data_IF_449516365346
#
_entry.id   IF_449516365346
#
_cell.length_a   1.000
_cell.length_b   1.000
_cell.length_c   1.000
_cell.angle_alpha   90.00
_cell.angle_beta   90.00
_cell.angle_gamma   90.00
#
_symmetry.space_group_name_H-M   'P 1'
#
loop_
_entity.id
_entity.type
_entity.pdbx_description
1 polymer ?
#
# COMPACT_ATOMS: atom_id res chain seq x y z
N UNK A 1 -4.63 13.99 27.82
CA UNK A 1 -4.35 15.16 26.32
C UNK A 1 -5.81 15.37 26.41
N UNK A 2 -6.81 15.72 27.03
CA UNK A 2 -7.84 16.20 27.17
C UNK A 2 -8.42 17.94 26.81
N UNK A 3 -7.70 18.80 27.18
CA UNK A 3 -8.57 19.84 27.15
C UNK A 3 -8.26 20.56 25.49
N UNK A 4 -7.47 20.17 25.05
CA UNK A 4 -6.50 20.61 23.71
C UNK A 4 -7.45 20.17 22.48
N UNK A 5 -7.85 18.76 22.85
CA UNK A 5 -8.99 17.99 22.47
C UNK A 5 -10.42 18.44 22.46
N UNK A 6 -10.96 18.58 23.49
CA UNK A 6 -12.22 19.29 24.01
C UNK A 6 -12.77 20.40 23.59
N UNK A 7 -11.15 21.21 23.83
CA UNK A 7 -11.73 23.05 23.21
C UNK A 7 -11.78 23.09 21.10
N UNK A 8 -10.70 21.88 20.68
CA UNK A 8 -10.61 21.40 19.95
C UNK A 8 -11.79 20.74 18.98
N UNK A 9 -12.88 20.03 19.43
CA UNK A 9 -13.72 19.62 18.85
C UNK A 9 -15.39 20.38 19.24
N UNK A 10 -14.99 21.69 20.14
CA UNK A 10 -16.03 22.75 20.27
C UNK A 10 -17.02 22.04 21.87
N UNK A 11 -16.67 20.98 22.25
CA UNK A 11 -17.19 19.95 23.29
C UNK A 11 -16.51 20.91 24.79
N UNK A 12 -15.72 21.72 24.77
CA UNK A 12 -15.12 22.41 25.78
C UNK A 12 -15.04 24.23 25.52
N UNK A 13 -15.77 24.72 26.38
CA UNK A 13 -16.05 26.14 26.50
C UNK A 13 -15.54 27.03 27.72
N UNK A 14 -14.90 28.16 28.07
CA UNK A 14 -15.11 28.82 29.34
C UNK A 14 -16.33 29.30 29.95
N UNK A 15 -17.43 29.11 30.49
CA UNK A 15 -18.61 29.43 31.34
C UNK A 15 -18.50 30.88 31.23
N UNK A 16 -19.14 31.42 30.69
CA UNK A 16 -19.64 32.98 31.03
C UNK A 16 -20.68 32.77 31.98
N UNK A 17 -20.61 33.58 33.17
CA UNK A 17 -21.69 33.63 34.31
C UNK A 17 -23.12 34.46 33.95
N UNK A 18 -24.22 34.40 33.65
CA UNK A 18 -25.28 35.17 33.33
C UNK A 18 -25.44 36.71 33.93
N UNK A 19 -24.90 36.56 35.40
CA UNK A 19 -24.87 38.08 35.51
C UNK A 19 -23.99 38.63 35.01
N UNK A 20 -23.09 38.35 34.12
CA UNK A 20 -22.01 39.32 33.88
C UNK A 20 -22.90 40.60 32.76
N UNK A 21 -22.15 41.61 32.34
CA UNK A 21 -22.80 42.42 31.97
C UNK A 21 -23.07 42.13 30.07
N UNK A 22 -23.70 42.62 29.27
CA UNK A 22 -23.99 42.26 28.44
C UNK A 22 -22.73 42.25 27.07
N UNK A 23 -21.82 43.55 27.04
CA UNK A 23 -21.61 43.72 26.44
C UNK A 23 -19.95 43.05 26.57
N UNK A 24 -19.98 42.82 27.54
CA UNK A 24 -18.78 42.17 27.71
C UNK A 24 -19.24 40.13 27.60
N UNK A 25 -20.73 39.81 27.96
CA UNK A 25 -20.98 38.44 27.35
C UNK A 25 -20.51 38.52 25.77
N UNK A 26 -20.99 39.40 25.27
CA UNK A 26 -21.05 39.70 23.69
C UNK A 26 -19.54 39.27 23.16
N UNK A 27 -18.85 40.26 23.56
CA UNK A 27 -17.49 40.25 23.11
C UNK A 27 -16.76 39.05 23.31
N UNK A 28 -16.57 38.19 24.59
CA UNK A 28 -16.50 37.04 24.86
C UNK A 28 -17.08 35.77 24.21
N UNK A 29 -18.33 35.59 23.29
CA UNK A 29 -19.32 34.78 22.30
C UNK A 29 -18.15 34.98 20.74
N UNK A 30 -17.93 36.22 20.78
CA UNK A 30 -17.16 36.67 19.11
C UNK A 30 -16.16 36.39 19.15
N UNK A 31 -15.32 36.45 20.49
CA UNK A 31 -13.66 36.08 20.72
C UNK A 31 -13.92 34.31 20.56
N UNK A 32 -14.52 33.52 20.80
CA UNK A 32 -14.65 32.22 21.38
C UNK A 32 -15.52 31.50 20.09
N UNK A 33 -15.65 32.62 18.78
CA UNK A 33 -16.21 31.78 17.60
C UNK A 33 -15.23 30.59 17.26
N UNK A 34 -15.90 29.16 17.22
CA UNK A 34 -15.13 27.85 16.38
C UNK A 34 -15.05 28.40 14.97
N UNK A 35 -15.92 29.59 14.07
CA UNK A 35 -15.15 29.80 12.72
C UNK A 35 -14.96 30.74 13.34
N UNK A 36 -13.37 31.29 12.54
CA UNK A 36 -11.82 32.16 12.53
C UNK A 36 -12.83 33.57 11.66
N UNK A 37 -13.21 33.44 11.11
CA UNK A 37 -13.99 35.04 9.75
C UNK A 37 -15.20 35.30 11.33
N UNK A 38 -15.65 34.62 12.11
CA UNK A 38 -16.60 35.53 12.80
C UNK A 38 -16.00 36.19 14.10
N UNK A 39 -14.54 36.23 14.20
CA UNK A 39 -13.72 36.61 15.30
C UNK A 39 -13.38 37.91 15.32
N UNK A 40 -13.63 39.14 15.86
CA UNK A 40 -13.55 40.51 16.17
C UNK A 40 -11.88 40.46 15.46
N UNK A 41 -11.55 41.67 15.31
CA UNK A 41 -10.05 42.03 14.84
C UNK A 41 -9.73 43.09 15.53
N UNK A 42 -8.80 43.23 16.29
CA UNK A 42 -8.05 43.74 17.46
C UNK A 42 -8.72 45.07 17.68
N UNK A 43 -8.50 45.47 16.36
CA UNK A 43 -8.85 47.01 17.07
C UNK A 43 -10.90 46.65 17.18
N UNK A 44 -11.38 46.05 16.97
CA UNK A 44 -13.21 45.72 17.25
C UNK A 44 -12.82 45.76 18.88
N UNK A 45 -12.18 44.57 19.17
CA UNK A 45 -11.71 44.70 20.40
C UNK A 45 -11.51 45.76 21.36
N UNK A 46 -10.65 46.55 20.81
CA UNK A 46 -10.66 47.81 22.04
C UNK A 46 -11.30 48.72 21.55
N UNK A 47 -11.98 48.86 20.31
CA UNK A 47 -13.56 50.20 20.60
C UNK A 47 -14.56 49.20 21.62
N UNK A 48 -14.84 48.06 21.40
CA UNK A 48 -15.70 47.08 22.58
C UNK A 48 -15.36 47.11 24.32
N UNK A 49 -13.97 47.16 24.31
CA UNK A 49 -13.21 47.69 25.49
C UNK A 49 -13.42 49.39 25.99
N UNK A 50 -13.23 49.99 25.29
CA UNK A 50 -13.51 51.91 25.40
C UNK A 50 -15.28 52.05 26.25
N UNK A 51 -16.21 51.22 25.26
CA UNK A 51 -17.40 51.59 25.69
C UNK A 51 -17.89 50.58 26.86
N UNK A 52 -17.51 49.59 27.31
CA UNK A 52 -17.09 48.76 28.71
C UNK A 52 -16.53 49.50 29.57
N UNK A 53 -15.79 50.17 29.63
CA UNK A 53 -14.72 50.71 30.24
C UNK A 53 -15.41 51.96 31.14
N UNK A 54 -16.02 52.92 30.04
CA UNK A 54 -17.05 54.01 30.41
C UNK A 54 -17.73 53.53 31.13
N UNK A 55 -19.18 52.50 30.86
CA UNK A 55 -19.70 51.63 31.92
C UNK A 55 -19.45 51.29 33.21
N UNK A 56 -18.46 50.44 32.82
CA UNK A 56 -17.44 50.19 34.19
C UNK A 56 -17.18 52.17 35.61
N UNK A 57 -16.99 52.76 34.70
CA UNK A 57 -16.22 54.43 35.61
C UNK A 57 -17.71 54.55 35.97
N UNK A 58 -18.86 54.50 35.34
CA UNK A 58 -20.08 55.28 35.82
C UNK A 58 -20.56 54.32 36.71
N UNK A 59 -20.04 53.36 36.73
CA UNK A 59 -21.11 52.13 38.11
C UNK A 59 -20.42 52.41 39.54
N UNK A 60 -19.27 53.30 39.30
CA UNK A 60 -18.52 52.94 40.69
C UNK A 60 -17.50 52.01 41.42
N UNK A 61 -16.40 52.55 41.83
CA UNK A 61 -16.01 51.31 41.99
C UNK A 61 -16.38 50.30 43.47
N UNK A 62 -16.88 50.66 44.39
CA UNK A 62 -17.73 49.79 45.25
C UNK A 62 -18.63 48.71 44.86
N UNK A 63 -19.28 49.40 44.02
CA UNK A 63 -20.37 48.59 43.18
C UNK A 63 -19.83 47.56 41.99
N UNK A 64 -18.80 48.24 41.44
CA UNK A 64 -18.16 47.29 40.79
C UNK A 64 -17.19 45.84 41.42
N UNK A 65 -16.62 46.38 41.94
CA UNK A 65 -16.14 45.12 42.97
C UNK A 65 -16.79 44.07 43.89
N UNK A 66 -18.16 45.02 44.15
CA UNK A 66 -19.30 43.02 44.56
C UNK A 66 -19.45 43.05 42.89
N UNK A 67 -19.61 43.24 41.98
CA UNK A 67 -20.41 42.60 41.17
C UNK A 67 -19.38 42.10 40.57
N UNK A 68 -18.26 41.96 40.15
CA UNK A 68 -16.84 41.45 40.30
C UNK A 68 -16.68 40.17 41.00
N UNK A 69 -16.82 40.33 42.47
CA UNK A 69 -17.08 39.31 43.29
C UNK A 69 -18.25 38.09 42.94
N UNK A 70 -19.35 38.96 42.93
CA UNK A 70 -20.23 38.04 42.44
C UNK A 70 -20.02 36.77 41.26
N UNK A 71 -19.22 37.70 40.00
CA UNK A 71 -19.44 36.86 38.59
C UNK A 71 -18.14 36.10 38.96
N UNK A 72 -16.95 36.35 39.66
CA UNK A 72 -16.10 34.98 40.38
C UNK A 72 -16.72 34.27 40.64
N UNK A 73 -17.67 34.60 41.56
CA UNK A 73 -18.34 33.41 42.23
C UNK A 73 -19.16 32.34 41.66
N UNK A 74 -19.71 33.36 40.64
CA UNK A 74 -21.02 32.29 39.76
C UNK A 74 -19.91 31.51 38.84
N UNK A 75 -18.61 31.92 38.43
CA UNK A 75 -17.65 31.36 37.52
C UNK A 75 -17.56 30.27 38.11
N UNK A 76 -16.98 30.28 39.58
CA UNK A 76 -16.53 29.33 39.88
C UNK A 76 -17.24 27.90 40.65
N UNK A 77 -18.68 28.70 40.72
CA UNK A 77 -19.58 27.83 40.71
C UNK A 77 -20.35 27.25 39.28
N UNK A 78 -19.97 27.47 38.11
CA UNK A 78 -20.34 26.46 37.02
C UNK A 78 -20.06 25.21 36.68
N UNK A 79 -21.28 24.61 36.47
CA UNK A 79 -20.83 22.88 36.51
C UNK A 79 -20.24 22.63 34.88
N UNK A 80 -19.52 22.01 35.08
CA UNK A 80 -19.19 21.63 33.14
C UNK A 80 -19.73 20.46 33.28
N UNK A 81 -19.63 20.38 31.95
CA UNK A 81 -20.95 18.79 31.56
C UNK A 81 -20.21 17.82 32.24
N UNK A 82 -20.73 16.68 32.89
CA UNK A 82 -19.96 15.33 33.10
C UNK A 82 -19.28 14.92 32.32
N UNK A 83 -19.59 14.56 30.89
CA UNK A 83 -18.95 14.20 29.68
C UNK A 83 -17.31 15.08 29.35
N UNK A 84 -17.27 16.09 30.12
CA UNK A 84 -16.02 16.69 30.14
C UNK A 84 -15.15 16.56 31.28
N UNK A 85 -16.05 16.49 32.46
CA UNK A 85 -15.01 16.40 33.86
C UNK A 85 -15.20 14.75 34.44
N UNK A 86 -15.49 14.23 34.01
CA UNK A 86 -15.24 12.83 34.05
C UNK A 86 -14.95 12.01 32.86
N UNK A 87 -14.15 11.55 32.44
CA UNK A 87 -13.69 11.09 31.16
C UNK A 87 -14.49 9.80 30.76
N UNK A 88 -15.54 9.39 31.00
CA UNK A 88 -16.01 8.46 31.47
C UNK A 88 -17.65 8.83 30.16
N UNK A 89 -17.75 7.32 29.66
CA UNK A 89 -19.10 6.98 28.78
C UNK A 89 -19.28 7.16 27.38
N UNK A 90 -18.89 8.86 26.47
CA UNK A 90 -18.85 9.02 25.47
C UNK A 90 -17.64 7.90 24.74
N UNK A 91 -18.42 6.95 24.21
CA UNK A 91 -19.53 6.69 23.31
C UNK A 91 -19.71 5.14 22.87
N UNK A 92 -20.49 4.06 23.05
CA UNK A 92 -20.60 2.83 23.24
C UNK A 92 -20.68 2.17 21.79
N UNK A 93 -21.53 3.43 21.13
CA UNK A 93 -21.55 3.84 19.47
C UNK A 93 -20.35 3.92 18.76
N UNK A 94 -19.67 4.83 19.35
CA UNK A 94 -18.68 5.20 18.70
C UNK A 94 -17.32 4.40 18.86
N UNK A 95 -17.43 3.35 19.88
CA UNK A 95 -16.07 2.69 19.91
C UNK A 95 -16.61 1.14 19.80
N UNK A 96 -17.56 1.03 19.15
CA UNK A 96 -18.14 0.04 18.65
C UNK A 96 -17.92 0.00 16.65
N UNK A 97 -18.70 1.25 16.35
CA UNK A 97 -17.67 2.19 15.32
C UNK A 97 -16.35 2.42 14.56
N UNK A 98 -15.52 2.76 16.27
CA UNK A 98 -14.02 2.26 16.03
C UNK A 98 -13.68 0.96 16.16
N UNK A 99 -14.25 -0.33 16.78
CA UNK A 99 -13.90 -1.63 16.74
C UNK A 99 -13.84 -2.11 15.35
N UNK A 100 -15.14 -1.83 14.31
CA UNK A 100 -15.61 -2.27 12.90
C UNK A 100 -14.71 -1.57 12.06
N UNK A 101 -14.28 0.06 12.23
CA UNK A 101 -13.51 0.39 11.38
C UNK A 101 -11.85 -0.30 11.54
N UNK A 102 -11.56 -1.01 13.10
CA UNK A 102 -10.12 -1.75 13.09
C UNK A 102 -10.46 -2.83 12.40
N UNK A 103 -11.65 -3.34 12.35
CA UNK A 103 -11.45 -5.05 11.94
C UNK A 103 -11.59 -5.16 10.46
N UNK A 104 -12.54 -4.20 9.82
CA UNK A 104 -12.28 -3.85 8.62
C UNK A 104 -10.72 -3.37 7.31
N UNK A 105 -9.98 -2.65 8.29
CA UNK A 105 -8.43 -2.44 7.90
C UNK A 105 -7.93 -4.19 8.55
N UNK A 106 -7.93 -4.54 9.14
CA UNK A 106 -7.13 -5.49 9.31
C UNK A 106 -7.84 -6.51 8.37
N UNK A 107 -8.96 -6.62 7.93
CA UNK A 107 -9.75 -7.62 7.02
C UNK A 107 -8.90 -7.00 5.53
N UNK A 108 -9.07 -6.18 5.37
CA UNK A 108 -8.29 -5.32 4.00
C UNK A 108 -6.71 -5.57 3.90
N UNK A 109 -5.98 -5.68 4.88
CA UNK A 109 -4.73 -5.98 5.11
C UNK A 109 -3.97 -6.92 4.97
N UNK A 110 -4.69 -8.03 5.71
CA UNK A 110 -4.84 -9.74 5.53
C UNK A 110 -5.33 -9.94 3.91
N UNK A 111 -5.80 -9.52 3.29
CA UNK A 111 -6.08 -9.08 1.99
C UNK A 111 -5.11 -9.31 1.15
N UNK A 112 -4.15 -7.88 1.37
CA UNK A 112 -3.41 -7.70 0.93
C UNK A 112 -2.15 -8.56 0.71
N UNK A 113 -1.95 -8.74 2.13
CA UNK A 113 -0.98 -10.19 2.26
C UNK A 113 -1.30 -11.47 1.51
N UNK A 114 -2.42 -12.06 1.90
CA UNK A 114 -2.91 -13.51 1.04
C UNK A 114 -2.34 -13.38 -0.47
N UNK A 115 -2.73 -11.74 -1.20
CA UNK A 115 -2.43 -11.27 -2.40
C UNK A 115 -0.78 -11.39 -2.62
N UNK A 116 -0.50 -11.00 -2.11
CA UNK A 116 1.12 -10.94 -1.71
C UNK A 116 1.82 -12.53 -1.66
N UNK A 117 1.49 -13.05 -1.13
CA UNK A 117 2.14 -14.30 -0.76
C UNK A 117 1.70 -15.08 -2.26
N UNK A 118 0.01 -14.93 -3.01
CA UNK A 118 0.16 -15.58 -4.16
C UNK A 118 1.09 -15.41 -4.85
N UNK A 119 1.09 -14.27 -5.15
CA UNK A 119 2.26 -13.68 -6.32
C UNK A 119 4.02 -14.21 -6.11
N UNK A 120 4.01 -14.00 -4.86
CA UNK A 120 5.30 -14.65 -4.33
C UNK A 120 5.31 -15.75 -4.88
N UNK A 121 4.64 -16.88 -4.89
CA UNK A 121 4.64 -18.13 -4.84
C UNK A 121 4.61 -18.36 -6.32
N UNK A 122 3.55 -17.99 -7.00
CA UNK A 122 4.15 -17.92 -8.71
C UNK A 122 5.53 -17.80 -9.35
N UNK A 123 5.73 -16.34 -8.71
CA UNK A 123 7.41 -15.88 -9.27
C UNK A 123 8.29 -17.04 -8.43
N UNK A 124 8.12 -17.71 -7.74
CA UNK A 124 9.41 -18.61 -7.13
C UNK A 124 9.27 -19.73 -8.23
N UNK A 125 7.73 -20.31 -8.42
CA UNK A 125 7.68 -21.38 -9.47
C UNK A 125 8.35 -20.73 -10.59
N UNK A 126 7.95 -19.57 -11.57
CA UNK A 126 8.41 -19.36 -12.94
C UNK A 126 9.73 -19.33 -12.55
N UNK A 127 10.47 -18.31 -11.59
CA UNK A 127 11.85 -18.06 -11.22
C UNK A 127 12.34 -19.85 -11.52
N UNK A 128 12.01 -21.07 -10.43
CA UNK A 128 12.53 -22.51 -10.64
C UNK A 128 12.26 -23.09 -11.98
N UNK A 129 11.67 -22.66 -12.84
CA UNK A 129 11.52 -23.35 -14.32
C UNK A 129 12.39 -22.37 -15.10
N UNK A 130 12.70 -21.05 -15.00
CA UNK A 130 13.38 -20.67 -15.51
C UNK A 130 14.98 -21.09 -15.63
N UNK A 131 15.47 -21.37 -14.39
CA UNK A 131 16.53 -21.98 -13.72
C UNK A 131 16.92 -23.35 -14.32
N UNK A 132 15.52 -24.11 -14.59
CA UNK A 132 16.32 -25.58 -14.67
C UNK A 132 16.45 -25.19 -16.66
N UNK A 133 15.52 -24.43 -17.04
CA UNK A 133 15.87 -23.80 -18.69
C UNK A 133 17.39 -23.81 -18.94
N UNK A 134 17.46 -22.51 -17.63
CA UNK A 134 18.49 -21.75 -18.20
C UNK A 134 19.98 -23.23 -18.04
N UNK A 135 19.73 -24.31 -16.93
CA UNK A 135 20.87 -25.26 -17.04
C UNK A 135 20.90 -26.00 -18.00
N UNK A 136 19.01 -26.70 -18.68
CA UNK A 136 19.54 -27.67 -19.57
C UNK A 136 20.41 -26.79 -21.29
N UNK A 137 19.89 -25.26 -21.18
CA UNK A 137 20.55 -24.15 -22.45
C UNK A 137 22.17 -24.54 -21.93
N UNK A 138 22.52 -24.37 -21.01
CA UNK A 138 23.80 -24.18 -20.52
C UNK A 138 24.96 -25.65 -20.78
N UNK A 139 23.98 -26.56 -21.05
CA UNK A 139 24.28 -28.15 -21.55
C UNK A 139 24.36 -28.39 -22.73
N UNK A 140 23.49 -27.76 -23.29
CA UNK A 140 23.31 -27.70 -24.51
C UNK A 140 24.59 -26.84 -25.53
N UNK A 141 24.41 -25.80 -24.86
CA UNK A 141 25.89 -25.03 -25.54
C UNK A 141 26.91 -25.75 -25.30
N UNK A 142 27.26 -26.27 -24.11
CA UNK A 142 28.68 -26.97 -23.84
C UNK A 142 29.05 -28.13 -24.77
N UNK A 143 27.51 -29.20 -25.17
CA UNK A 143 27.24 -30.14 -25.93
C UNK A 143 27.66 -29.60 -27.64
N UNK A 144 27.25 -28.30 -27.77
CA UNK A 144 27.71 -27.50 -29.13
C UNK A 144 29.36 -27.48 -29.51
N UNK A 145 30.11 -27.12 -28.24
CA UNK A 145 31.31 -26.52 -28.60
C UNK A 145 32.21 -28.07 -28.38
N UNK A 146 31.90 -28.77 -27.75
CA UNK A 146 32.35 -30.38 -27.85
C UNK A 146 32.60 -30.60 -29.11
N UNK A 147 31.17 -30.65 -29.86
CA UNK A 147 30.86 -31.32 -30.94
C UNK A 147 32.22 -30.52 -32.26
N UNK A 148 31.51 -28.89 -32.11
CA UNK A 148 32.43 -28.04 -32.78
C UNK A 148 33.97 -28.66 -32.41
N UNK A 149 34.63 -28.85 -31.67
CA UNK A 149 36.22 -29.26 -31.25
C UNK A 149 36.45 -30.98 -31.88
N UNK A 150 35.94 -31.73 -32.13
CA UNK A 150 35.50 -32.93 -32.72
C UNK A 150 35.56 -32.92 -33.83
N UNK A 151 34.53 -32.27 -35.08
CA UNK A 151 34.61 -32.07 -36.53
C UNK A 151 35.76 -31.12 -36.29
N UNK A 152 36.41 -30.19 -35.63
CA UNK A 152 37.42 -29.77 -36.10
C UNK A 152 38.86 -30.77 -36.50
N UNK A 153 38.67 -31.24 -35.47
CA UNK A 153 40.12 -31.99 -35.31
C UNK A 153 39.94 -33.53 -36.15
N UNK A 154 38.65 -33.93 -36.45
CA UNK A 154 38.57 -34.85 -37.71
C UNK A 154 38.77 -34.08 -39.04
N UNK A 155 38.13 -32.52 -39.09
CA UNK A 155 38.56 -32.18 -40.45
C UNK A 155 39.79 -32.46 -40.45
N UNK A 156 41.32 -32.07 -39.15
CA UNK A 156 42.24 -31.70 -39.29
C UNK A 156 42.88 -33.38 -39.41
N UNK A 157 42.40 -34.16 -39.11
CA UNK A 157 42.70 -35.46 -39.33
C UNK A 157 42.95 -35.86 -40.93
N UNK A 158 41.51 -35.53 -41.61
CA UNK A 158 41.51 -35.85 -42.70
C UNK A 158 42.74 -35.14 -43.54
N UNK A 159 42.95 -33.92 -43.01
CA UNK A 159 43.74 -33.15 -44.08
C UNK A 159 45.14 -33.37 -43.54
N UNK A 160 45.70 -34.84 -42.88
CA UNK A 160 47.13 -34.97 -42.98
C UNK A 160 47.23 -36.68 -42.95
N UNK A 161 45.96 -37.75 -43.11
CA UNK A 161 45.65 -39.05 -43.46
C UNK A 161 46.98 -39.98 -43.30
N UNK A 162 48.29 -39.60 -43.32
CA UNK A 162 49.40 -40.31 -43.61
C UNK A 162 50.19 -40.33 -41.88
N UNK A 163 49.79 -40.02 -41.06
CA UNK A 163 50.17 -39.49 -39.67
C UNK A 163 49.71 -40.85 -38.66
N UNK A 164 48.09 -41.26 -38.64
CA UNK A 164 47.42 -41.76 -38.06
C UNK A 164 46.62 -42.80 -38.46
N UNK A 165 46.73 -43.83 -40.04
CA UNK A 165 46.28 -45.07 -39.84
C UNK A 165 46.57 -46.28 -38.67
N UNK A 166 46.56 -46.92 -37.76
CA UNK A 166 46.24 -47.33 -36.89
C UNK A 166 44.50 -48.67 -36.79
N UNK A 167 44.73 -49.53 -37.41
CA UNK A 167 44.06 -50.79 -37.34
C UNK A 167 42.91 -50.72 -36.56
N UNK A 168 41.86 -50.97 -36.57
CA UNK A 168 40.39 -50.95 -35.90
C UNK A 168 39.74 -51.89 -36.13
N UNK A 169 39.96 -53.13 -35.78
CA UNK A 169 39.47 -54.44 -35.78
C UNK A 169 37.57 -53.94 -35.44
N UNK A 170 36.43 -54.15 -36.16
CA UNK A 170 35.43 -54.60 -36.22
C UNK A 170 34.44 -55.76 -35.26
N UNK A 171 33.64 -55.34 -34.12
CA UNK A 171 33.03 -56.46 -33.81
C UNK A 171 32.09 -57.03 -34.52
N UNK A 172 31.90 -58.24 -34.77
CA UNK A 172 30.69 -59.12 -35.24
C UNK A 172 29.44 -59.04 -34.35
N UNK A 173 28.36 -58.15 -34.27
CA UNK A 173 27.03 -58.62 -33.91
C UNK A 173 26.19 -59.88 -34.53
N UNK A 174 26.11 -61.02 -33.64
CA UNK A 174 24.88 -62.45 -34.26
C UNK A 174 23.60 -61.80 -33.99
N UNK A 175 22.90 -62.26 -35.34
CA UNK A 175 21.27 -61.67 -35.40
C UNK A 175 20.55 -62.91 -35.18
N UNK A 176 19.77 -63.40 -34.01
CA UNK A 176 18.96 -64.02 -33.38
C UNK A 176 17.11 -63.97 -33.88
N UNK A 177 16.73 -64.71 -34.63
CA UNK A 177 15.45 -64.47 -34.82
C UNK A 177 14.75 -65.92 -35.49
N UNK A 178 13.78 -66.43 -35.41
CA UNK A 178 12.06 -66.08 -34.60
C UNK A 178 11.42 -67.17 -34.12
N UNK A 179 11.02 -66.87 -33.07
CA UNK A 179 9.68 -67.82 -32.68
C UNK A 179 8.48 -66.78 -32.52
N UNK A 180 7.45 -67.59 -33.42
CA UNK A 180 6.32 -66.56 -33.81
C UNK A 180 5.07 -67.28 -32.47
N UNK A 181 3.97 -66.90 -31.80
CA UNK A 181 2.92 -66.78 -31.83
C UNK A 181 2.14 -65.81 -31.90
N UNK A 182 1.10 -65.56 -32.41
CA UNK A 182 -0.10 -65.17 -32.98
C UNK A 182 -0.34 -63.71 -31.60
N UNK A 183 -0.52 -62.68 -32.51
CA UNK A 183 -1.80 -61.39 -31.90
C UNK A 183 -1.53 -59.99 -32.65
N UNK A 184 -2.36 -59.53 -33.55
CA UNK A 184 -2.15 -57.92 -33.98
C UNK A 184 -1.38 -57.22 -34.64
N UNK A 185 -1.13 -57.12 -35.93
CA UNK A 185 -0.33 -56.60 -36.60
C UNK A 185 -0.95 -55.21 -36.71
N UNK A 186 -0.46 -54.37 -36.08
CA UNK A 186 -0.60 -53.09 -36.26
C UNK A 186 0.55 -52.45 -36.64
N UNK A 187 0.56 -51.74 -37.76
CA UNK A 187 2.12 -51.48 -38.39
C UNK A 187 2.21 -49.81 -38.11
N UNK A 188 2.55 -49.26 -37.71
CA UNK A 188 3.32 -47.89 -37.21
C UNK A 188 3.59 -47.37 -38.28
N UNK A 189 3.42 -46.69 -39.50
CA UNK A 189 3.68 -46.04 -40.26
C UNK A 189 4.04 -44.54 -40.18
N UNK A 190 5.36 -44.28 -39.80
CA UNK A 190 5.52 -43.27 -39.68
C UNK A 190 5.40 -42.39 -40.64
N UNK A 191 4.34 -41.78 -40.93
CA UNK A 191 4.25 -40.66 -41.70
C UNK A 191 4.96 -39.47 -41.52
N UNK A 192 6.30 -39.37 -42.52
CA UNK A 192 7.12 -37.92 -42.55
C UNK A 192 5.42 -36.49 -41.87
N UNK A 193 5.84 -35.45 -41.38
CA UNK A 193 4.49 -34.43 -41.04
C UNK A 193 5.45 -33.38 -42.08
N UNK A 194 4.33 -33.43 -43.37
CA UNK A 194 5.43 -31.68 -44.20
C UNK A 194 5.99 -30.48 -42.79
N UNK A 195 6.87 -29.90 -42.80
CA UNK A 195 7.10 -28.36 -42.36
C UNK A 195 5.90 -27.16 -42.46
N UNK A 196 5.00 -27.46 -43.59
CA UNK A 196 4.26 -26.23 -43.29
C UNK A 196 2.67 -26.80 -42.89
N UNK A 197 2.87 -25.84 -41.63
CA UNK A 197 1.26 -25.94 -40.70
C UNK A 197 1.21 -25.02 -39.69
N UNK A 198 2.25 -23.85 -39.41
CA UNK A 198 2.03 -22.53 -38.22
C UNK A 198 1.99 -21.35 -38.93
N UNK A 199 1.68 -21.27 -39.63
CA UNK A 199 1.21 -19.56 -39.47
C UNK A 199 0.58 -19.02 -38.89
N UNK A 200 1.88 -18.17 -38.21
CA UNK A 200 1.32 -16.96 -37.49
C UNK A 200 0.35 -16.23 -37.92
N UNK A 201 -0.84 -15.51 -37.88
CA UNK A 201 -1.40 -14.72 -37.76
C UNK A 201 -1.04 -13.65 -36.35
N UNK A 202 0.12 -12.62 -37.21
CA UNK A 202 0.04 -11.52 -35.93
C UNK A 202 -0.44 -10.55 -36.35
N UNK A 203 -0.95 -10.05 -34.87
CA UNK A 203 -1.96 -8.89 -35.14
C UNK A 203 -1.46 -7.96 -34.21
N UNK A 204 -0.88 -6.78 -34.46
CA UNK A 204 -0.31 -5.89 -33.40
C UNK A 204 -1.55 -4.94 -33.44
N UNK A 205 -1.55 -4.54 -31.99
CA UNK A 205 -2.81 -3.49 -31.69
C UNK A 205 -1.73 -3.24 -30.13
N UNK A 206 -0.57 -2.37 -30.42
CA UNK A 206 -0.34 -1.25 -28.86
C UNK A 206 -1.38 -0.21 -28.91
N UNK A 207 -1.76 0.21 -27.70
CA UNK A 207 -2.22 1.22 -27.45
C UNK A 207 -2.42 1.77 -25.94
N UNK A 208 -2.21 2.68 -25.35
CA UNK A 208 -2.39 2.90 -23.87
C UNK A 208 -1.43 2.23 -22.56
N UNK A 209 -0.13 2.64 -22.41
CA UNK A 209 -0.26 3.35 -20.64
C UNK A 209 1.09 4.27 -20.88
N UNK A 210 0.56 5.51 -21.11
CA UNK A 210 0.76 6.98 -20.82
C UNK A 210 0.43 7.70 -19.49
N UNK A 211 1.44 7.55 -18.72
CA UNK A 211 0.99 7.84 -17.27
C UNK A 211 0.67 7.00 -16.02
N UNK A 212 1.51 6.79 -15.17
CA UNK A 212 1.79 7.54 -14.39
C UNK A 212 3.28 7.13 -13.35
N UNK A 213 4.69 7.48 -14.31
CA UNK A 213 5.74 7.32 -13.46
C UNK A 213 6.77 8.89 -13.55
N UNK A 214 6.19 9.33 -12.58
CA UNK A 214 7.28 10.24 -11.23
C UNK A 214 6.47 9.83 -9.97
N UNK A 215 7.69 11.01 -9.07
CA UNK A 215 7.67 10.26 -7.71
C UNK A 215 8.25 8.66 -7.47
N UNK A 216 9.42 8.43 -7.38
CA UNK A 216 10.44 8.35 -6.09
C UNK A 216 12.01 8.59 -7.02
N UNK A 217 12.49 9.57 -6.61
CA UNK A 217 14.40 9.33 -6.36
C UNK A 217 14.86 11.05 -6.34
N UNK A 218 15.40 10.47 -4.24
CA UNK A 218 15.89 11.61 -3.94
C UNK A 218 14.93 12.84 -3.14
#
# INVERSE_FOLDING_TARGET
>A
MAIIYGVGSNNLSLPIPETAPDGLKMLMRQCWSTTPRNRPSFTQCLKYMDILYAEFKEMGDEEFFRRAAKWRADAANIQYPETITKGNAQNFAEREDEKELIRKRREELKHAQDIREMYENKLRRTNKMYSKLTDCMNELLLKEKELEQRIRMLDEQQRYPYLYASTSTRPTVVRAGPRTMRGSEQDIYCTAIDPHSYGMEVSSSEEDLAGVSSWIAV
#
